data_IF_955500536753
#
_entry.id   IF_955500536753
#
_cell.length_a   1.000
_cell.length_b   1.000
_cell.length_c   1.000
_cell.angle_alpha   90.00
_cell.angle_beta   90.00
_cell.angle_gamma   90.00
#
_symmetry.space_group_name_H-M   'P 1'
#
loop_
_entity.id
_entity.type
_entity.pdbx_description
1 polymer ?
#
# COMPACT_ATOMS: atom_id res chain seq x y z
N UNK A 1 -18.00 1.70 -8.93
CA UNK A 1 -17.35 1.35 -7.28
C UNK A 1 -15.94 0.08 -8.15
N UNK A 2 -15.07 0.83 -7.84
CA UNK A 2 -13.93 0.01 -8.41
C UNK A 2 -14.03 -1.43 -7.51
N UNK A 3 -13.61 -2.68 -8.47
CA UNK A 3 -13.25 -3.89 -7.53
C UNK A 3 -12.21 -3.69 -6.52
N UNK A 4 -11.52 -2.95 -7.41
CA UNK A 4 -10.07 -2.90 -6.68
C UNK A 4 -9.74 -1.73 -5.25
N UNK A 5 -10.58 -0.74 -5.53
CA UNK A 5 -10.92 -0.06 -4.29
C UNK A 5 -11.93 -0.77 -3.06
N UNK A 6 -13.03 -1.88 -3.95
CA UNK A 6 -13.64 -2.93 -2.52
C UNK A 6 -13.30 -3.27 -1.45
N UNK A 7 -13.68 -3.07 -0.73
CA UNK A 7 -12.80 -3.39 0.96
C UNK A 7 -13.74 -4.89 0.73
N UNK A 8 -12.98 -6.16 0.68
CA UNK A 8 -13.41 -6.98 1.61
C UNK A 8 -12.74 -6.99 2.60
N UNK A 9 -13.61 -6.17 3.28
CA UNK A 9 -13.14 -6.14 4.89
C UNK A 9 -12.02 -5.03 4.95
N UNK A 10 -11.33 -4.58 4.48
CA UNK A 10 -9.96 -3.66 4.82
C UNK A 10 -9.84 -2.87 6.16
N UNK A 11 -9.46 -4.13 7.39
CA UNK A 11 -9.27 -3.51 8.54
C UNK A 11 -8.80 -1.96 8.84
N UNK A 12 -9.44 -1.05 9.69
CA UNK A 12 -7.97 0.11 10.21
C UNK A 12 -7.07 0.02 10.52
N UNK A 13 -6.52 -0.94 10.64
CA UNK A 13 -5.61 -1.22 11.66
C UNK A 13 -4.16 -2.19 10.57
N UNK A 14 -3.18 -1.30 9.93
CA UNK A 14 -2.34 -2.24 9.33
C UNK A 14 -1.62 -3.34 9.58
N UNK A 15 -1.95 -3.86 10.64
CA UNK A 15 -1.18 -4.80 11.20
C UNK A 15 -2.49 -5.82 10.33
N UNK A 16 -3.78 -5.91 10.38
CA UNK A 16 -4.74 -6.59 10.33
C UNK A 16 -5.00 -6.31 8.40
N UNK A 17 -4.36 -5.33 7.85
CA UNK A 17 -4.13 -5.30 6.69
C UNK A 17 -3.06 -6.29 6.16
N UNK A 18 -1.96 -6.18 6.93
CA UNK A 18 -0.86 -7.53 6.82
C UNK A 18 -1.72 -8.77 6.82
N UNK A 19 -2.09 -8.99 8.08
CA UNK A 19 -2.77 -10.56 8.41
C UNK A 19 -3.54 -10.83 7.28
N UNK A 20 -4.65 -10.10 6.85
CA UNK A 20 -5.67 -10.52 5.39
C UNK A 20 -4.60 -10.76 4.27
N UNK A 21 -3.89 -10.17 4.19
CA UNK A 21 -3.03 -10.35 2.66
C UNK A 21 -2.26 -12.10 3.08
N UNK A 22 -1.89 -11.96 4.16
CA UNK A 22 -1.20 -13.57 4.46
C UNK A 22 -2.05 -14.32 4.56
N UNK A 23 -3.23 -14.17 4.86
CA UNK A 23 -4.49 -15.52 4.75
C UNK A 23 -4.97 -15.66 3.11
N UNK A 24 -5.44 -14.17 2.60
CA UNK A 24 -5.34 -14.36 1.35
C UNK A 24 -4.36 -15.47 0.37
N UNK A 25 -3.16 -15.00 1.04
CA UNK A 25 -2.12 -15.57 -0.21
C UNK A 25 -1.96 -17.17 0.15
N UNK A 26 -2.88 -17.69 1.15
CA UNK A 26 -2.51 -18.98 2.02
C UNK A 26 -1.32 -19.54 2.78
N UNK A 27 -0.68 -18.27 3.23
CA UNK A 27 0.38 -18.05 4.20
C UNK A 27 0.43 -18.07 5.34
N UNK A 28 1.17 -18.94 6.10
CA UNK A 28 0.94 -18.96 7.24
C UNK A 28 1.36 -17.29 7.68
N UNK A 29 -0.20 -16.67 9.02
CA UNK A 29 0.48 -15.45 9.43
C UNK A 29 1.80 -15.62 10.51
N UNK A 30 2.49 -14.61 10.41
CA UNK A 30 3.79 -14.72 11.48
C UNK A 30 3.42 -14.31 12.59
N UNK A 31 3.51 -15.60 13.52
CA UNK A 31 3.29 -15.30 14.65
C UNK A 31 3.74 -13.86 15.70
N UNK A 32 2.86 -13.27 15.69
CA UNK A 32 3.09 -11.61 16.69
C UNK A 32 2.98 -12.14 17.87
N UNK A 33 3.24 -11.63 18.74
CA UNK A 33 3.35 -11.07 20.32
C UNK A 33 1.88 -10.57 20.75
N UNK A 34 1.16 -11.11 19.86
CA UNK A 34 -0.56 -10.69 20.15
C UNK A 34 -1.34 -10.83 21.26
N UNK A 35 -0.74 -12.83 21.53
CA UNK A 35 -1.14 -13.50 22.90
C UNK A 35 -0.59 -12.67 24.07
N UNK A 36 0.18 -11.57 24.07
CA UNK A 36 0.57 -11.00 24.75
C UNK A 36 0.33 -10.15 25.46
N UNK A 37 -0.91 -9.27 24.73
CA UNK A 37 -1.82 -8.03 24.46
C UNK A 37 -2.92 -8.60 25.48
N UNK A 38 -3.30 -9.80 25.10
CA UNK A 38 -4.55 -11.17 25.58
C UNK A 38 -4.26 -11.36 27.10
N UNK A 39 -3.29 -11.90 27.22
CA UNK A 39 -2.62 -11.85 28.59
C UNK A 39 -2.44 -10.85 29.49
N UNK A 40 -1.99 -9.80 28.99
CA UNK A 40 -2.34 -8.62 29.93
C UNK A 40 -3.40 -7.80 30.17
N UNK A 41 -4.35 -8.09 28.77
CA UNK A 41 -5.60 -7.51 29.03
C UNK A 41 -6.82 -8.44 30.11
N UNK A 42 -6.15 -9.67 30.31
CA UNK A 42 -7.14 -10.92 30.77
C UNK A 42 -7.10 -10.61 32.41
N UNK A 43 -5.27 -10.19 32.92
CA UNK A 43 -5.70 -10.05 34.35
C UNK A 43 -5.77 -9.10 35.18
N UNK A 44 -7.10 -9.62 36.40
CA UNK A 44 -7.89 -8.78 37.21
C UNK A 44 -7.13 -7.49 37.26
N UNK A 45 -8.30 -6.62 37.42
CA UNK A 45 -7.97 -4.91 38.08
C UNK A 45 -8.08 -5.31 39.50
N UNK A 46 -7.29 -3.99 40.32
CA UNK A 46 -7.58 -3.87 41.54
C UNK A 46 -8.84 -4.18 41.99
N UNK A 47 -9.65 -3.40 41.65
CA UNK A 47 -10.78 -3.14 41.50
C UNK A 47 -11.78 -4.32 41.44
N UNK A 48 -11.70 -4.66 40.94
CA UNK A 48 -12.41 -6.64 40.78
C UNK A 48 -12.08 -7.52 42.08
N UNK A 49 -10.49 -7.23 41.94
CA UNK A 49 -10.01 -8.34 43.11
C UNK A 49 -10.25 -7.75 43.77
N UNK A 50 -10.52 -6.15 44.84
CA UNK A 50 -10.91 -5.65 46.30
C UNK A 50 -12.09 -6.16 46.47
N UNK A 51 -13.56 -6.05 45.03
CA UNK A 51 -14.64 -6.37 45.27
C UNK A 51 -14.70 -8.20 46.00
N UNK A 52 -13.82 -8.68 45.08
CA UNK A 52 -13.92 -10.44 45.52
C UNK A 52 -13.70 -10.51 47.07
N UNK A 53 -12.35 -9.89 47.22
CA UNK A 53 -12.03 -9.88 48.87
C UNK A 53 -12.89 -8.92 49.80
N UNK A 54 -13.68 -8.28 49.53
CA UNK A 54 -14.49 -7.57 50.52
C UNK A 54 -15.32 -8.49 50.84
N UNK A 55 -15.97 -9.65 49.40
CA UNK A 55 -17.18 -10.52 49.35
C UNK A 55 -16.20 -11.74 50.48
N UNK A 56 -15.25 -12.27 50.46
CA UNK A 56 -14.71 -13.05 50.73
C UNK A 56 -14.43 -12.83 52.08
N UNK A 57 -13.79 -11.67 52.81
CA UNK A 57 -13.62 -11.22 53.90
C UNK A 57 -15.21 -11.39 55.08
N UNK A 58 -16.36 -12.02 54.59
CA UNK A 58 -17.45 -11.72 55.30
C UNK A 58 -17.71 -12.95 56.05
N UNK A 59 -17.13 -14.11 55.48
CA UNK A 59 -17.29 -15.31 55.70
C UNK A 59 -15.69 -15.85 56.01
N UNK A 60 -14.55 -15.45 56.15
CA UNK A 60 -13.48 -15.85 56.02
C UNK A 60 -13.30 -16.14 58.12
N UNK A 61 -13.00 -17.59 58.17
CA UNK A 61 -12.51 -17.49 59.76
C UNK A 61 -11.22 -17.40 60.34
N UNK A 62 -10.18 -17.31 59.33
CA UNK A 62 -8.79 -16.50 59.75
C UNK A 62 -8.75 -14.98 59.22
N UNK A 63 -8.96 -14.26 59.98
CA UNK A 63 -8.60 -12.88 59.49
C UNK A 63 -7.01 -12.54 59.20
N UNK A 64 -5.84 -13.45 60.27
CA UNK A 64 -4.43 -12.72 59.75
C UNK A 64 -4.25 -13.12 58.64
N UNK A 65 -4.66 -14.88 58.34
CA UNK A 65 -4.08 -15.67 57.00
C UNK A 65 -4.72 -14.62 55.83
N UNK A 66 -6.31 -14.43 56.14
CA UNK A 66 -7.04 -13.60 55.05
C UNK A 66 -6.02 -12.20 54.79
N UNK A 67 -6.03 -11.57 55.47
CA UNK A 67 -4.92 -10.11 55.01
C UNK A 67 -3.52 -10.31 54.07
N UNK A 68 -2.73 -11.42 54.86
CA UNK A 68 -1.53 -11.59 54.36
C UNK A 68 -2.19 -11.90 52.39
N UNK A 69 -2.81 -12.85 52.09
CA UNK A 69 -2.88 -13.03 51.35
C UNK A 69 -3.67 -12.12 50.13
N UNK A 70 -4.90 -11.37 50.77
CA UNK A 70 -5.08 -10.38 50.25
C UNK A 70 -4.10 -9.12 50.31
N UNK A 71 -3.45 -8.95 50.62
CA UNK A 71 -2.25 -7.84 50.12
C UNK A 71 -1.52 -8.35 48.93
N UNK A 72 -1.04 -9.72 48.66
CA UNK A 72 -0.58 -10.01 47.64
C UNK A 72 -1.47 -10.20 45.86
N UNK A 73 -2.85 -10.61 46.60
CA UNK A 73 -3.53 -10.64 45.27
C UNK A 73 -3.79 -9.25 45.15
N UNK A 74 -3.86 -7.73 45.72
CA UNK A 74 -3.83 -6.46 45.34
C UNK A 74 -2.48 -6.38 44.71
N UNK A 75 -1.65 -6.41 45.68
CA UNK A 75 -0.04 -6.13 44.68
C UNK A 75 -0.02 -6.41 43.42
N UNK A 76 -0.72 -7.92 43.68
CA UNK A 76 -0.23 -8.80 42.06
C UNK A 76 -1.59 -7.73 41.02
N UNK A 77 -2.64 -7.43 41.48
CA UNK A 77 -3.88 -6.36 40.45
C UNK A 77 -3.10 -5.48 39.97
N UNK A 78 -2.69 -4.72 41.09
CA UNK A 78 -2.34 -3.36 40.82
C UNK A 78 -0.74 -3.48 39.99
N UNK A 79 0.18 -4.35 40.36
CA UNK A 79 1.40 -4.49 39.27
C UNK A 79 0.52 -4.54 37.34
N UNK A 80 -0.16 -5.79 37.52
CA UNK A 80 -1.23 -5.75 36.53
C UNK A 80 -1.87 -4.60 35.50
N UNK A 81 -2.68 -3.79 35.86
CA UNK A 81 -3.31 -2.40 35.41
C UNK A 81 -2.01 -1.53 35.65
N UNK A 82 -0.98 -2.13 36.22
CA UNK A 82 0.30 -0.79 35.82
C UNK A 82 1.21 -1.44 34.40
N UNK A 83 1.23 -2.43 34.32
CA UNK A 83 1.63 -2.94 33.01
C UNK A 83 0.92 -2.81 31.90
N UNK A 84 -0.66 -3.01 32.29
CA UNK A 84 -1.18 -2.37 31.09
C UNK A 84 -1.72 -1.08 30.84
N UNK A 85 -1.44 -0.30 31.29
CA UNK A 85 -1.12 0.94 31.70
C UNK A 85 -0.13 1.51 30.33
N UNK A 86 1.31 0.80 31.37
CA UNK A 86 2.55 1.35 30.73
C UNK A 86 2.91 0.66 29.36
N UNK A 87 1.93 -0.82 29.14
CA UNK A 87 2.82 -1.76 27.93
C UNK A 87 1.43 -1.02 26.54
N UNK A 88 0.48 -0.99 26.37
CA UNK A 88 -0.24 -0.24 25.68
C UNK A 88 0.27 1.12 25.26
N UNK A 89 1.17 2.16 25.98
CA UNK A 89 1.82 3.17 25.85
C UNK A 89 3.14 2.72 25.00
N UNK A 90 3.57 1.92 24.98
CA UNK A 90 4.82 1.27 24.66
C UNK A 90 4.11 0.78 23.37
N UNK A 91 3.42 0.21 23.38
CA UNK A 91 3.05 -0.67 21.95
C UNK A 91 2.53 -0.33 21.10
N UNK A 92 2.56 1.31 20.77
CA UNK A 92 2.44 2.04 19.51
C UNK A 92 3.31 2.95 19.45
N UNK A 93 4.61 2.79 20.19
CA UNK A 93 5.71 2.99 19.89
C UNK A 93 6.41 2.25 19.17
N UNK A 94 6.52 0.95 20.09
CA UNK A 94 7.44 0.02 19.07
C UNK A 94 6.88 -1.02 17.93
N UNK A 95 5.70 -0.96 17.64
CA UNK A 95 4.92 -1.78 16.59
C UNK A 95 5.35 -0.11 15.34
N UNK A 96 5.07 0.94 15.61
CA UNK A 96 5.57 1.93 14.63
C UNK A 96 7.19 1.44 14.42
N UNK A 97 8.01 1.17 14.83
CA UNK A 97 9.41 0.65 15.02
C UNK A 97 9.80 -0.06 14.19
N UNK A 98 8.50 -1.25 14.42
CA UNK A 98 9.01 -2.48 14.10
C UNK A 98 8.27 -2.56 12.30
N UNK A 99 7.20 -1.59 12.31
CA UNK A 99 6.53 -1.94 10.77
C UNK A 99 7.26 -1.56 9.60
N UNK A 100 8.60 -0.96 9.67
CA UNK A 100 9.50 -0.92 8.73
C UNK A 100 9.76 -2.51 8.05
N UNK A 101 10.24 -3.14 9.03
CA UNK A 101 11.06 -4.52 8.90
C UNK A 101 9.54 -5.71 8.41
N UNK A 102 8.54 -5.39 8.99
CA UNK A 102 7.80 -6.41 9.30
C UNK A 102 7.16 -6.14 7.46
N UNK A 103 6.60 -4.82 7.35
CA UNK A 103 6.54 -4.36 5.82
C UNK A 103 7.44 -5.17 4.50
N UNK A 104 8.82 -5.08 5.59
CA UNK A 104 9.82 -5.77 4.03
C UNK A 104 9.88 -7.27 3.97
N UNK A 105 9.53 -7.29 5.03
CA UNK A 105 9.27 -9.74 5.70
C UNK A 105 7.94 -9.47 4.39
N UNK A 106 6.61 -8.87 5.26
CA UNK A 106 5.86 -9.32 4.40
C UNK A 106 5.96 -9.15 2.86
N UNK A 107 6.32 -8.36 2.06
CA UNK A 107 6.43 -7.94 1.00
C UNK A 107 7.02 -8.91 -0.10
N UNK A 108 7.98 -9.51 1.18
CA UNK A 108 9.06 -10.78 0.21
C UNK A 108 8.58 -11.52 0.18
N UNK A 109 7.67 -12.24 1.52
CA UNK A 109 6.48 -13.29 1.79
C UNK A 109 5.50 -13.67 1.00
N UNK A 110 4.77 -12.48 0.39
CA UNK A 110 3.97 -12.16 -0.12
C UNK A 110 3.90 -12.35 -1.70
N UNK A 111 5.20 -11.99 -2.11
CA UNK A 111 5.72 -11.53 -3.39
C UNK A 111 5.73 -12.89 -4.47
N UNK A 112 5.60 -14.45 -4.27
CA UNK A 112 5.17 -15.41 -5.22
C UNK A 112 3.78 -15.27 -5.11
N UNK A 113 2.96 -15.39 -4.13
CA UNK A 113 1.73 -15.52 -4.28
C UNK A 113 1.26 -13.96 -5.28
N UNK A 114 1.65 -12.80 -4.96
CA UNK A 114 1.18 -11.63 -5.91
C UNK A 114 2.03 -11.57 -7.13
N UNK A 115 2.86 -12.51 -7.54
CA UNK A 115 2.92 -12.91 -8.98
C UNK A 115 2.23 -13.50 -9.82
N UNK A 116 2.00 -14.69 -9.01
CA UNK A 116 0.74 -15.18 -9.58
C UNK A 116 -0.54 -14.75 -9.93
N UNK A 117 -1.08 -13.84 -9.32
CA UNK A 117 -1.54 -12.95 -9.35
C UNK A 117 -1.86 -11.93 -10.38
N UNK A 118 -0.74 -11.49 -10.60
CA UNK A 118 -0.52 -10.15 -11.55
C UNK A 118 -0.33 -11.56 -12.90
N UNK A 119 0.08 -12.74 -12.96
CA UNK A 119 0.12 -13.36 -14.33
C UNK A 119 -1.21 -13.89 -14.53
N UNK A 120 -1.65 -13.98 -13.67
CA UNK A 120 -3.58 -14.70 -14.05
C UNK A 120 -4.37 -13.26 -14.84
N UNK A 121 -4.15 -12.13 -14.02
CA UNK A 121 -4.51 -10.87 -14.45
C UNK A 121 -4.20 -10.40 -15.65
N UNK A 122 -2.75 -10.52 -15.95
CA UNK A 122 -2.19 -10.70 -17.33
C UNK A 122 -3.26 -11.39 -18.19
N UNK A 123 -2.76 -12.74 -18.44
CA UNK A 123 -3.69 -13.87 -18.93
C UNK A 123 -5.27 -13.49 -18.71
N UNK A 124 -5.85 -12.98 -18.16
CA UNK A 124 -7.35 -12.33 -18.44
C UNK A 124 -7.60 -11.10 -18.99
N UNK A 125 -6.61 -10.14 -18.81
CA UNK A 125 -6.43 -8.52 -19.41
C UNK A 125 -6.71 -8.85 -21.10
N UNK A 126 -5.09 -9.81 -21.42
CA UNK A 126 -5.04 -10.06 -22.60
C UNK A 126 -6.55 -10.54 -23.69
N UNK A 127 -7.44 -11.09 -23.28
CA UNK A 127 -8.29 -11.86 -23.69
C UNK A 127 -9.57 -11.17 -23.58
N UNK A 128 -9.74 -10.00 -22.90
CA UNK A 128 -10.62 -9.27 -22.85
C UNK A 128 -10.77 -8.09 -23.65
N UNK A 129 -11.78 -7.47 -24.28
CA UNK A 129 -12.41 -6.69 -24.96
C UNK A 129 -10.81 -5.33 -24.70
N UNK A 130 -10.63 -4.73 -26.01
CA UNK A 130 -9.45 -3.88 -25.45
C UNK A 130 -10.59 -2.55 -25.26
N UNK A 131 -11.55 -2.27 -25.48
CA UNK A 131 -12.66 -0.82 -25.17
C UNK A 131 -13.25 -1.44 -24.01
N UNK A 132 -13.47 -0.51 -22.63
CA UNK A 132 -14.18 -1.42 -22.04
C UNK A 132 -13.90 -2.40 -21.63
N UNK A 133 -13.03 -3.10 -20.86
CA UNK A 133 -12.65 -4.43 -20.76
C UNK A 133 -13.35 -5.33 -19.28
N UNK A 134 -14.01 -4.43 -19.08
CA UNK A 134 -14.49 -4.29 -17.29
C UNK A 134 -16.08 -4.82 -17.56
N UNK A 135 -16.28 -4.07 -18.67
CA UNK A 135 -18.15 -4.35 -18.83
C UNK A 135 -18.72 -5.70 -19.00
N UNK A 136 -19.67 -6.07 -18.41
CA UNK A 136 -20.83 -7.40 -18.48
C UNK A 136 -20.90 -7.82 -19.34
N UNK A 137 -21.81 -6.54 -20.26
CA UNK A 137 -22.75 -7.16 -21.44
C UNK A 137 -21.57 -7.53 -22.27
N UNK A 138 -20.75 -6.46 -23.09
CA UNK A 138 -19.34 -6.95 -23.64
C UNK A 138 -18.65 -8.30 -23.92
N UNK A 139 -18.27 -8.50 -22.37
CA UNK A 139 -17.74 -9.93 -21.95
C UNK A 139 -18.75 -11.02 -22.27
N UNK A 140 -19.77 -10.80 -22.25
CA UNK A 140 -20.46 -12.13 -22.22
C UNK A 140 -20.97 -12.02 -23.91
N UNK A 141 -21.47 -11.39 -24.55
CA UNK A 141 -21.84 -11.26 -25.75
C UNK A 141 -20.28 -11.54 -26.69
N UNK A 142 -18.93 -11.46 -25.94
CA UNK A 142 -18.00 -11.86 -26.67
C UNK A 142 -17.30 -13.40 -25.75
N UNK A 143 -18.17 -13.77 -25.25
CA UNK A 143 -17.39 -15.38 -24.82
C UNK A 143 -16.29 -15.28 -23.33
N UNK A 144 -16.31 -14.12 -23.28
CA UNK A 144 -15.01 -13.72 -22.48
C UNK A 144 -15.46 -13.89 -21.07
N UNK A 145 -17.03 -13.92 -20.33
CA UNK A 145 -17.06 -13.99 -19.46
C UNK A 145 -16.51 -14.47 -17.55
N UNK A 146 -15.77 -15.66 -18.39
CA UNK A 146 -15.03 -16.58 -17.64
C UNK A 146 -13.06 -15.68 -16.84
N UNK A 147 -13.09 -15.03 -18.31
CA UNK A 147 -12.26 -13.99 -18.49
C UNK A 147 -12.00 -12.45 -17.17
N UNK A 148 -13.54 -12.26 -17.44
CA UNK A 148 -13.90 -11.09 -16.60
C UNK A 148 -14.05 -11.56 -15.38
N UNK A 149 -14.33 -12.58 -14.91
CA UNK A 149 -14.81 -13.08 -13.60
C UNK A 149 -13.32 -13.11 -12.69
N UNK A 150 -12.23 -13.71 -13.53
CA UNK A 150 -10.68 -13.95 -13.32
C UNK A 150 -10.10 -12.31 -12.73
N UNK A 151 -9.94 -11.62 -14.35
CA UNK A 151 -10.17 -10.48 -13.78
C UNK A 151 -10.53 -9.20 -12.73
N UNK A 152 -11.53 -9.42 -12.39
CA UNK A 152 -12.23 -8.97 -11.17
C UNK A 152 -11.65 -9.42 -10.24
N UNK A 153 -11.62 -10.95 -9.56
CA UNK A 153 -11.41 -11.55 -8.74
C UNK A 153 -9.99 -11.17 -8.22
N UNK A 154 -8.77 -11.34 -9.09
CA UNK A 154 -7.77 -10.78 -9.00
C UNK A 154 -7.36 -9.25 -8.33
N UNK A 155 -8.29 -7.98 -9.54
CA UNK A 155 -8.13 -6.62 -9.09
C UNK A 155 -8.49 -6.75 -7.54
N UNK A 156 -9.65 -7.24 -7.04
CA UNK A 156 -10.16 -6.97 -5.44
C UNK A 156 -8.97 -7.93 -4.66
N UNK A 157 -8.01 -8.99 -5.18
CA UNK A 157 -7.00 -9.60 -4.42
C UNK A 157 -5.82 -8.82 -4.40
N UNK A 158 -5.84 -8.21 -5.53
CA UNK A 158 -4.68 -6.63 -5.82
C UNK A 158 -4.50 -5.40 -4.85
N UNK A 159 -6.03 -4.77 -4.27
CA UNK A 159 -6.45 -3.77 -3.58
C UNK A 159 -5.90 -4.32 -1.77
N UNK A 160 -5.94 -5.81 -1.61
CA UNK A 160 -5.03 -6.28 -0.06
C UNK A 160 -3.65 -6.01 -0.33
N UNK A 161 -3.13 -6.60 -1.41
CA UNK A 161 -1.78 -6.22 -1.08
C UNK A 161 -1.55 -4.89 -1.24
N UNK A 162 -2.60 -3.88 -2.04
CA UNK A 162 -1.87 -2.68 -1.80
C UNK A 162 -1.98 -1.87 -0.17
N UNK A 163 -3.46 -2.58 0.11
CA UNK A 163 -3.86 -1.93 1.45
C UNK A 163 -2.70 -2.20 2.29
N UNK A 164 -1.69 -3.37 2.58
CA UNK A 164 -0.88 -3.67 3.90
C UNK A 164 0.08 -1.88 3.74
N UNK A 165 0.22 -0.73 2.58
CA UNK A 165 0.67 0.46 2.92
C UNK A 165 -0.13 1.18 3.07
N UNK A 166 -0.18 1.57 4.33
CA UNK A 166 -0.98 3.28 4.79
C UNK A 166 -0.10 4.57 4.26
N UNK A 167 -0.25 5.42 3.05
CA UNK A 167 -0.07 6.00 2.64
C UNK A 167 -1.05 7.44 2.50
N UNK A 168 -0.47 8.28 2.65
CA UNK A 168 -0.96 9.68 2.98
C UNK A 168 -0.39 10.08 1.21
N UNK A 169 -1.00 10.46 0.13
CA UNK A 169 -0.71 10.70 -1.26
C UNK A 169 0.04 12.57 -0.76
N UNK A 170 1.40 11.94 -1.32
CA UNK A 170 2.46 13.53 -1.29
C UNK A 170 1.65 14.82 -2.28
N UNK A 171 1.57 15.95 -1.82
CA UNK A 171 0.75 16.78 -2.17
C UNK A 171 1.31 16.88 -3.56
N UNK A 172 2.05 16.43 -4.06
CA UNK A 172 2.90 16.45 -5.91
C UNK A 172 2.84 15.48 -6.37
N UNK A 173 1.97 14.51 -5.94
CA UNK A 173 1.78 13.18 -6.63
C UNK A 173 0.13 12.81 -6.89
N UNK A 174 -0.68 12.70 -8.19
CA UNK A 174 -1.60 12.46 -7.91
C UNK A 174 -1.89 10.99 -7.12
N UNK A 175 -3.36 11.60 -6.38
CA UNK A 175 -3.37 10.25 -5.30
C UNK A 175 -3.87 8.89 -5.64
N UNK A 176 -4.26 9.05 -7.38
CA UNK A 176 -4.88 7.52 -7.68
C UNK A 176 -3.54 7.32 -8.35
N UNK A 177 -2.60 7.56 -9.14
CA UNK A 177 -1.14 7.09 -9.07
C UNK A 177 -0.44 6.63 -7.74
N UNK A 178 -0.69 7.52 -6.42
CA UNK A 178 0.09 6.85 -5.17
C UNK A 178 -0.56 5.46 -4.92
N UNK A 179 -1.86 5.24 -4.88
CA UNK A 179 -2.76 4.42 -4.47
C UNK A 179 -1.88 2.89 -5.46
N UNK A 180 -1.55 3.28 -6.77
CA UNK A 180 -1.23 1.89 -7.33
C UNK A 180 0.19 1.53 -7.32
N UNK A 181 1.27 2.58 -6.69
CA UNK A 181 2.88 2.38 -6.35
C UNK A 181 3.14 1.56 -5.76
N UNK A 182 2.64 0.64 -4.47
CA UNK A 182 2.59 -0.38 -4.29
C UNK A 182 2.80 -1.72 -5.01
N UNK A 183 1.75 -1.77 -6.51
CA UNK A 183 1.73 -2.73 -7.14
C UNK A 183 2.67 -2.84 -8.45
N UNK A 184 2.78 -1.44 -8.66
CA UNK A 184 3.08 -0.42 -9.77
C UNK A 184 4.48 -0.42 -10.13
N UNK A 185 5.59 -1.24 -10.86
CA UNK A 185 6.60 -0.59 -11.21
C UNK A 185 6.93 0.58 -12.25
N UNK A 186 7.24 1.71 -12.01
CA UNK A 186 6.89 2.53 -13.11
C UNK A 186 8.59 2.89 -13.76
N UNK A 187 8.94 3.28 -15.07
CA UNK A 187 9.82 3.33 -15.47
C UNK A 187 10.91 4.49 -15.12
N UNK A 188 12.33 4.46 -15.79
CA UNK A 188 12.99 6.00 -14.94
C UNK A 188 12.50 7.24 -15.40
N UNK A 189 12.27 8.31 -14.92
CA UNK A 189 11.41 9.45 -14.81
C UNK A 189 12.22 10.41 -15.09
N UNK A 190 12.40 11.63 -15.46
CA UNK A 190 13.13 13.05 -15.36
C UNK A 190 12.29 13.96 -15.29
N UNK A 191 12.73 15.05 -14.71
CA UNK A 191 12.39 16.30 -14.23
C UNK A 191 12.30 17.36 -15.39
N UNK A 192 11.55 17.35 -15.77
CA UNK A 192 11.04 18.43 -17.29
C UNK A 192 11.79 19.33 -17.36
N UNK A 193 12.59 19.75 -18.25
CA UNK A 193 13.13 21.42 -18.45
C UNK A 193 12.24 22.19 -19.33
N UNK A 194 11.87 23.39 -18.81
CA UNK A 194 10.77 24.29 -19.34
C UNK A 194 11.62 25.43 -19.44
N UNK A 195 11.47 26.09 -21.11
CA UNK A 195 12.53 27.86 -21.46
C UNK A 195 11.32 28.40 -21.59
N UNK A 196 11.25 29.26 -20.12
CA UNK A 196 10.45 31.07 -19.69
C UNK A 196 10.36 31.76 -20.61
N UNK A 197 11.00 32.20 -21.86
CA UNK A 197 11.92 33.27 -21.61
C UNK A 197 10.49 34.32 -22.71
N UNK A 198 9.63 33.79 -23.87
CA UNK A 198 9.05 34.83 -24.45
C UNK A 198 7.30 34.76 -24.63
N UNK A 199 7.06 33.28 -25.15
CA UNK A 199 5.66 33.15 -25.38
C UNK A 199 4.59 32.48 -24.76
N UNK A 200 5.18 31.35 -23.30
CA UNK A 200 4.43 30.43 -22.90
C UNK A 200 5.58 30.06 -22.15
N UNK A 201 5.03 28.68 -21.76
CA UNK A 201 6.46 27.60 -20.83
C UNK A 201 6.69 26.84 -22.18
N UNK A 202 8.00 26.36 -22.87
CA UNK A 202 7.88 25.28 -23.69
C UNK A 202 9.03 24.38 -23.47
N UNK A 203 8.33 23.48 -23.66
CA UNK A 203 9.59 21.81 -23.12
C UNK A 203 10.62 22.36 -24.30
N UNK A 204 11.78 22.13 -23.14
CA UNK A 204 13.13 21.87 -23.90
C UNK A 204 13.74 20.34 -24.15
N UNK A 205 13.06 19.50 -22.85
CA UNK A 205 13.48 18.23 -23.33
C UNK A 205 13.00 17.67 -24.13
N UNK A 206 14.13 16.53 -25.41
CA UNK A 206 13.74 15.94 -26.62
C UNK A 206 12.23 15.07 -25.82
N UNK A 207 11.31 14.88 -27.03
CA UNK A 207 9.95 13.67 -26.48
C UNK A 207 10.88 12.09 -26.38
N UNK A 208 11.65 11.64 -26.87
CA UNK A 208 12.65 10.68 -26.72
C UNK A 208 12.47 10.41 -25.19
N UNK A 209 13.45 11.45 -24.99
CA UNK A 209 13.85 11.55 -23.16
C UNK A 209 12.33 11.89 -22.51
N UNK A 210 11.48 12.31 -22.59
CA UNK A 210 10.15 12.27 -21.90
C UNK A 210 9.35 11.93 -22.17
N UNK A 211 9.29 10.96 -23.44
CA UNK A 211 8.62 9.38 -23.25
C UNK A 211 8.12 8.78 -21.69
N UNK A 212 9.52 8.16 -21.21
CA UNK A 212 8.73 7.49 -20.03
C UNK A 212 8.17 8.43 -18.72
N UNK A 213 8.29 9.67 -18.89
CA UNK A 213 7.75 10.89 -17.85
C UNK A 213 6.19 11.01 -18.26
N UNK A 214 5.93 10.90 -20.04
CA UNK A 214 4.62 11.03 -20.08
C UNK A 214 3.89 9.83 -19.97
N UNK A 215 4.39 8.80 -20.60
CA UNK A 215 3.63 7.73 -20.33
C UNK A 215 3.37 7.25 -17.98
N UNK A 216 3.92 7.94 -17.51
CA UNK A 216 3.41 7.81 -15.98
C UNK A 216 2.87 8.47 -15.54
N UNK A 217 2.52 9.88 -16.49
CA UNK A 217 1.38 10.79 -16.31
C UNK A 217 0.23 10.24 -16.98
N UNK A 218 0.36 9.68 -18.01
CA UNK A 218 -0.83 8.93 -18.75
C UNK A 218 -1.72 8.15 -17.91
N UNK A 219 -0.76 6.72 -16.80
CA UNK A 219 -1.01 6.07 -16.44
C UNK A 219 -2.24 6.63 -15.08
N UNK A 220 -0.92 7.65 -14.63
CA UNK A 220 -1.90 8.65 -13.72
C UNK A 220 -3.21 9.48 -13.79
N UNK A 221 -3.68 9.49 -15.43
CA UNK A 221 -4.85 10.09 -15.68
C UNK A 221 -5.87 9.33 -15.86
N UNK A 222 -5.30 8.19 -16.89
CA UNK A 222 -6.55 6.86 -16.63
C UNK A 222 -6.85 6.36 -15.18
N UNK A 223 -5.96 6.25 -14.43
CA UNK A 223 -6.21 5.96 -13.37
C UNK A 223 -6.86 6.82 -12.40
N UNK A 224 -6.98 8.16 -13.10
CA UNK A 224 -7.78 9.28 -12.22
C UNK A 224 -9.50 8.52 -12.52
N UNK A 225 -9.48 8.23 -13.65
CA UNK A 225 -10.76 8.01 -14.59
C UNK A 225 -11.37 6.70 -14.25
N UNK A 226 -10.73 5.57 -14.25
CA UNK A 226 -10.43 4.13 -14.06
C UNK A 226 -9.69 3.52 -13.62
N UNK A 227 -9.46 3.18 -12.24
CA UNK A 227 -8.35 2.20 -11.60
C UNK A 227 -8.05 0.89 -12.27
N UNK A 228 -8.94 0.44 -12.15
CA UNK A 228 -9.19 -0.79 -12.67
C UNK A 228 -9.05 -1.36 -13.36
N UNK A 229 -9.53 -0.35 -14.87
CA UNK A 229 -9.35 -0.61 -16.29
C UNK A 229 -7.53 -0.07 -16.93
N UNK A 230 -7.32 0.69 -15.54
CA UNK A 230 -5.64 1.16 -15.78
C UNK A 230 -4.93 -0.29 -15.58
N UNK A 231 -5.30 -0.64 -14.26
CA UNK A 231 -4.50 -2.17 -13.94
C UNK A 231 -4.51 -2.88 -14.90
N UNK A 232 -5.91 -3.71 -15.63
CA UNK A 232 -5.99 -4.53 -16.78
C UNK A 232 -4.96 -3.54 -18.17
N UNK A 233 -5.23 -2.64 -18.05
CA UNK A 233 -4.33 -1.98 -19.37
C UNK A 233 -2.76 -2.02 -19.08
N UNK A 234 -2.80 -2.06 -17.95
CA UNK A 234 -0.83 -2.06 -17.30
C UNK A 234 -0.73 -4.10 -17.35
N UNK A 235 -1.60 -4.86 -17.60
CA UNK A 235 -1.26 -6.40 -17.05
C UNK A 235 -1.41 -6.48 -18.55
N UNK A 236 -2.10 -6.16 -19.68
CA UNK A 236 -2.03 -5.87 -21.10
C UNK A 236 -0.29 -5.55 -21.69
N UNK A 237 0.31 -4.79 -21.26
CA UNK A 237 1.12 -4.04 -21.66
C UNK A 237 0.81 -2.73 -22.59
N UNK A 238 -0.30 -2.34 -22.19
CA UNK A 238 -0.52 -0.92 -22.97
C UNK A 238 0.29 0.91 -22.59
N UNK A 239 1.07 0.24 -21.24
CA UNK A 239 2.05 1.58 -21.06
C UNK A 239 3.76 1.04 -21.05
N UNK A 240 3.91 1.34 -21.92
CA UNK A 240 5.75 1.48 -21.79
C UNK A 240 6.55 1.39 -20.77
N UNK A 241 7.34 0.44 -20.35
CA UNK A 241 8.14 -0.22 -19.48
C UNK A 241 7.14 0.13 -17.75
N UNK A 242 5.74 0.51 -17.81
CA UNK A 242 5.23 -0.03 -16.81
C UNK A 242 5.09 -1.60 -16.44
N UNK A 243 4.85 -1.67 -15.29
CA UNK A 243 4.68 -3.56 -14.92
C UNK A 243 4.15 -3.48 -13.80
N UNK A 244 3.71 -4.97 -13.23
CA UNK A 244 2.73 -5.35 -11.83
C UNK A 244 3.79 -6.12 -11.27
N UNK A 245 4.31 -5.49 -9.95
CA UNK A 245 5.31 -5.64 -9.43
C UNK A 245 4.88 -5.38 -7.91
N UNK A 246 4.52 -6.12 -6.83
CA UNK A 246 5.14 -5.79 -5.36
C UNK A 246 6.00 -5.14 -4.91
N UNK A 247 5.88 -3.95 -4.40
CA UNK A 247 7.11 -2.95 -3.60
C UNK A 247 7.02 -3.57 -2.26
N UNK A 248 8.48 -3.50 -2.06
CA UNK A 248 9.63 -4.05 -0.98
C UNK A 248 9.24 -1.72 -0.24
N UNK A 249 9.35 -1.67 0.89
CA UNK A 249 9.64 -0.12 1.67
C UNK A 249 10.78 0.47 1.24
N UNK A 250 11.85 0.03 0.27
CA UNK A 250 12.81 0.36 -0.22
C UNK A 250 12.17 0.66 -1.83
N UNK A 251 11.63 -0.30 -2.51
CA UNK A 251 11.12 -0.08 -3.74
C UNK A 251 10.27 0.93 -3.69
N UNK A 252 9.39 0.99 -3.12
CA UNK A 252 8.43 1.79 -3.21
C UNK A 252 8.98 3.51 -2.76
N UNK A 253 9.45 3.64 -2.23
CA UNK A 253 10.65 4.55 -1.91
C UNK A 253 10.73 4.83 -3.19
N UNK A 254 11.71 4.53 -3.92
CA UNK A 254 12.05 4.57 -5.18
C UNK A 254 10.70 4.98 -6.41
N UNK A 255 9.61 4.34 -6.21
CA UNK A 255 8.51 4.21 -7.02
C UNK A 255 7.74 5.48 -6.57
N UNK A 256 7.68 6.59 -5.63
CA UNK A 256 7.67 7.18 -5.33
C UNK A 256 8.16 8.69 -5.66
N UNK A 257 9.49 8.27 -5.81
CA UNK A 257 10.47 9.69 -6.32
C UNK A 257 10.37 9.20 -7.64
N UNK A 258 10.31 8.20 -8.49
CA UNK A 258 10.37 8.61 -9.56
C UNK A 258 8.50 9.01 -10.24
N UNK A 259 7.53 8.94 -9.47
CA UNK A 259 6.34 9.71 -9.85
C UNK A 259 6.31 11.13 -9.26
N UNK A 260 7.27 11.62 -7.99
CA UNK A 260 7.71 12.58 -7.66
C UNK A 260 7.91 13.21 -9.11
N UNK A 261 9.08 13.20 -9.91
CA UNK A 261 10.25 13.53 -10.60
C UNK A 261 9.28 13.92 -11.42
N UNK A 262 8.64 12.48 -12.50
CA UNK A 262 7.36 12.84 -13.39
C UNK A 262 6.20 14.39 -13.44
N UNK A 263 6.23 14.60 -12.17
CA UNK A 263 5.34 15.49 -11.99
C UNK A 263 6.32 17.00 -11.48
N UNK A 264 7.80 17.12 -11.45
CA UNK A 264 8.56 17.72 -11.15
C UNK A 264 8.77 19.15 -12.69
N UNK A 265 9.05 20.25 -12.64
CA UNK A 265 9.02 20.84 -13.82
C UNK A 265 10.60 21.78 -12.98
N UNK A 266 11.96 21.84 -13.95
CA UNK A 266 12.70 23.07 -13.86
C UNK A 266 12.66 23.89 -14.89
N UNK A 267 13.83 25.53 -14.59
CA UNK A 267 14.19 25.96 -15.76
C UNK A 267 14.96 25.47 -16.67
N UNK A 268 15.05 25.43 -17.86
CA UNK A 268 15.90 25.29 -19.20
C UNK A 268 17.10 25.78 -18.46
N UNK A 269 18.61 25.20 -18.52
CA UNK A 269 19.54 25.85 -18.29
C UNK A 269 20.34 26.29 -20.10
N UNK A 270 20.66 27.08 -20.39
CA UNK A 270 21.61 28.28 -21.32
C UNK A 270 21.75 27.20 -22.41
N UNK A 271 22.34 26.27 -21.70
CA UNK A 271 23.08 24.66 -23.02
C UNK A 271 21.85 24.15 -23.60
N UNK A 272 21.16 24.10 -22.92
CA UNK A 272 20.02 23.38 -23.26
C UNK A 272 19.05 23.57 -24.52
N UNK A 273 18.78 25.15 -23.55
CA UNK A 273 17.77 25.78 -24.95
C UNK A 273 18.78 26.08 -26.12
N UNK A 274 20.44 26.10 -26.11
CA UNK A 274 21.05 26.21 -26.97
C UNK A 274 20.79 24.97 -27.90
N UNK A 275 21.22 23.91 -27.48
CA UNK A 275 20.94 22.70 -28.06
C UNK A 275 19.37 22.28 -28.84
N UNK A 276 18.74 22.89 -28.45
CA UNK A 276 17.34 22.74 -28.76
C UNK A 276 17.02 23.69 -30.38
N UNK A 277 17.38 24.93 -30.22
CA UNK A 277 17.30 25.98 -31.02
C UNK A 277 18.61 25.63 -32.65
N UNK A 278 19.30 24.80 -32.09
CA UNK A 278 20.16 24.20 -33.09
C UNK A 278 19.63 23.00 -33.53
N UNK A 279 18.82 22.25 -33.04
CA UNK A 279 18.03 20.98 -33.55
C UNK A 279 16.61 21.33 -34.21
N UNK A 280 16.42 22.33 -34.03
CA UNK A 280 14.86 22.60 -34.86
C UNK A 280 15.47 23.72 -36.20
N UNK A 281 16.93 24.15 -36.14
CA UNK A 281 17.24 24.86 -37.20
C UNK A 281 18.28 24.09 -38.62
N UNK A 282 17.83 22.41 -38.02
CA UNK A 282 18.60 21.68 -39.48
C UNK A 282 19.74 21.86 -40.77
N UNK A 283 20.80 22.25 -39.82
CA UNK A 283 22.10 22.22 -41.01
C UNK A 283 22.55 21.23 -40.78
N UNK A 284 22.03 20.71 -41.89
CA UNK A 284 23.07 19.53 -42.52
C UNK A 284 23.78 20.06 -43.30
N UNK A 285 25.26 20.32 -42.57
CA UNK A 285 25.91 20.47 -42.93
C UNK A 285 26.98 19.45 -43.99
N UNK A 286 27.06 19.31 -44.98
CA UNK A 286 27.75 18.23 -45.97
C UNK A 286 29.24 18.10 -45.49
#
# INVERSE_FOLDING_TARGET
MSNFARPITIPQNQLQRIDAAYRLAGVPVPTRAVGIVDLIGAEPTADEVAASLAAEAITNPDPAAFYAEALERIARAQAGDALKAAFGKAMDGATREAMPDLLHRTATDLRPAFDKLAKTLTRAAKSLPAVNPLDVDAAVEGGHAAHLKAARDALTLLGTYAAIYVQDPPVDIPAALVTLLPLVDLPETIVEALDGDRLGRVTVTPDATLSPTLTVRRVAQDAAEDIDATLVGIARGDYDGVSLSLATPAELRQRTARARDAYRTRGASRDEVRVMTSTDRGWTLL
#
